data_IF_056754600371
#
_entry.id   IF_056754600371
#
_cell.length_a   1.000
_cell.length_b   1.000
_cell.length_c   1.000
_cell.angle_alpha   90.00
_cell.angle_beta   90.00
_cell.angle_gamma   90.00
#
_symmetry.space_group_name_H-M   'P 1'
#
loop_
_entity.id
_entity.type
_entity.pdbx_description
1 polymer ?
#
# COMPACT_ATOMS: atom_id res chain seq x y z
N UNK A 1 4.71 -12.94 -26.07
CA UNK A 1 4.10 -13.12 -25.21
C UNK A 1 4.73 -12.53 -24.04
N UNK A 2 3.95 -11.02 -23.61
CA UNK A 2 4.36 -10.78 -22.02
C UNK A 2 3.74 -11.21 -21.41
N UNK A 3 5.19 -11.78 -20.63
CA UNK A 3 4.98 -12.75 -19.06
C UNK A 3 4.23 -11.79 -18.34
N UNK A 4 3.21 -11.42 -18.53
CA UNK A 4 1.97 -10.91 -16.92
C UNK A 4 3.11 -11.58 -15.49
N UNK A 5 3.32 -10.51 -15.07
CA UNK A 5 4.01 -10.36 -13.72
C UNK A 5 2.70 -10.28 -12.59
N UNK A 6 2.97 -11.03 -11.46
CA UNK A 6 1.63 -10.86 -10.41
C UNK A 6 2.60 -10.07 -9.35
N UNK A 7 1.76 -9.18 -8.32
CA UNK A 7 2.60 -8.41 -7.40
C UNK A 7 1.49 -8.39 -5.86
N UNK A 8 1.80 -8.86 -4.64
CA UNK A 8 1.26 -8.20 -3.66
C UNK A 8 1.73 -7.28 -3.18
N UNK A 9 0.60 -6.62 -3.09
CA UNK A 9 0.26 -5.02 -2.84
C UNK A 9 -0.46 -5.23 -1.31
N UNK A 10 0.33 -4.37 -0.15
CA UNK A 10 -0.11 -4.22 0.73
C UNK A 10 -0.27 -3.17 1.63
N UNK A 11 -1.19 -2.62 2.73
CA UNK A 11 -1.24 -1.60 3.05
C UNK A 11 -1.29 -1.87 4.47
N UNK A 12 0.18 -1.12 5.53
CA UNK A 12 -0.27 -1.26 6.68
C UNK A 12 -0.20 0.21 7.52
N UNK A 13 -1.24 -0.27 8.23
CA UNK A 13 -1.38 1.01 9.67
C UNK A 13 -1.01 0.71 11.01
N UNK A 14 0.02 1.57 11.36
CA UNK A 14 0.59 1.60 12.38
C UNK A 14 -0.37 2.52 13.53
N UNK A 15 -0.27 2.12 14.69
CA UNK A 15 -0.76 3.16 15.83
C UNK A 15 -2.18 3.63 15.50
N UNK A 16 -3.05 2.62 15.31
CA UNK A 16 -4.41 2.41 14.86
C UNK A 16 -5.25 2.97 16.29
N UNK A 17 -5.51 3.76 16.95
CA UNK A 17 -6.49 4.43 18.15
C UNK A 17 -7.94 3.52 17.95
N UNK A 18 -8.41 2.75 18.37
CA UNK A 18 -9.99 1.99 18.38
C UNK A 18 -10.03 1.11 19.18
N UNK A 19 -11.47 0.50 19.88
CA UNK A 19 -12.06 -0.06 20.75
C UNK A 19 -11.78 -1.36 20.75
N UNK A 20 -11.99 -1.71 19.56
CA UNK A 20 -11.45 -3.70 19.33
C UNK A 20 -11.17 -3.53 17.46
N UNK A 21 -11.06 -4.80 17.54
CA UNK A 21 -10.11 -4.91 16.32
C UNK A 21 -11.16 -5.01 15.28
N UNK A 22 -12.71 -4.93 15.30
CA UNK A 22 -13.26 -4.26 14.05
C UNK A 22 -13.89 -3.46 13.38
N UNK A 23 -13.45 -2.53 14.85
CA UNK A 23 -13.39 -1.26 14.52
C UNK A 23 -12.43 -0.29 14.46
N UNK A 24 -11.22 -0.65 14.29
CA UNK A 24 -9.70 -0.46 13.63
C UNK A 24 -9.78 -0.94 12.12
N UNK A 25 -10.87 -2.21 11.78
CA UNK A 25 -10.64 -2.18 10.69
C UNK A 25 -11.77 -1.08 9.61
N UNK A 26 -12.93 -1.07 10.63
CA UNK A 26 -14.01 -0.37 9.84
C UNK A 26 -12.42 1.06 9.52
N UNK A 27 -12.42 1.73 10.56
CA UNK A 27 -11.27 2.88 10.57
C UNK A 27 -10.47 3.23 9.35
N UNK A 28 -9.92 1.97 9.39
CA UNK A 28 -8.81 1.80 8.42
C UNK A 28 -9.25 1.93 6.74
N UNK A 29 -10.46 1.06 6.80
CA UNK A 29 -11.60 1.32 5.12
C UNK A 29 -12.55 2.13 5.30
N UNK A 30 -12.58 3.21 6.09
CA UNK A 30 -13.10 4.66 5.70
C UNK A 30 -12.35 5.16 5.61
N UNK A 31 -11.04 5.54 6.20
CA UNK A 31 -9.70 6.30 5.54
C UNK A 31 -9.66 5.84 3.93
N UNK A 32 -9.50 4.91 3.79
CA UNK A 32 -9.04 4.41 2.34
C UNK A 32 -9.96 4.34 1.36
N UNK A 33 -11.84 4.98 1.50
CA UNK A 33 -12.84 4.57 1.02
C UNK A 33 -13.27 6.16 0.80
N UNK A 34 -13.32 7.22 2.07
CA UNK A 34 -13.92 8.58 2.24
C UNK A 34 -13.37 9.12 1.97
N UNK A 35 -11.51 9.79 1.85
CA UNK A 35 -11.11 11.02 1.28
C UNK A 35 -10.33 11.09 0.28
N UNK A 36 -10.42 10.14 -1.02
CA UNK A 36 -9.79 9.79 -1.78
C UNK A 36 -7.70 9.77 -1.34
N UNK A 37 -7.91 9.90 -0.47
CA UNK A 37 -6.43 9.87 0.64
C UNK A 37 -5.90 8.39 0.24
N UNK A 38 -6.18 7.24 -0.63
CA UNK A 38 -5.72 6.00 -0.80
C UNK A 38 -4.32 6.66 -1.93
N UNK A 39 -4.77 7.41 -2.85
CA UNK A 39 -4.01 8.03 -4.38
C UNK A 39 -2.39 9.37 -3.24
N UNK A 40 -2.51 9.20 -1.73
CA UNK A 40 -1.39 9.69 -1.37
C UNK A 40 -0.40 8.75 -0.35
N UNK A 41 -1.15 7.40 -0.05
CA UNK A 41 -0.15 6.98 0.73
C UNK A 41 0.82 6.01 0.21
N UNK A 42 1.36 5.41 0.99
CA UNK A 42 2.81 4.60 0.73
C UNK A 42 2.59 3.15 0.77
N UNK A 43 2.63 2.48 -0.13
CA UNK A 43 2.49 0.95 0.09
C UNK A 43 3.72 -0.16 -0.40
N UNK A 44 3.85 -1.00 0.89
CA UNK A 44 4.65 -1.72 0.31
C UNK A 44 4.41 -3.20 -0.38
N UNK A 45 5.06 -3.24 -1.81
CA UNK A 45 4.75 -4.07 -2.98
C UNK A 45 5.50 -5.02 -3.17
N UNK A 46 5.36 -6.85 -3.72
CA UNK A 46 6.24 -7.54 -3.33
C UNK A 46 6.29 -8.17 -4.93
N UNK A 47 6.94 -8.36 -6.23
CA UNK A 47 7.16 -9.30 -7.11
C UNK A 47 7.05 -10.51 -6.77
N UNK A 48 6.39 -11.43 -7.17
CA UNK A 48 6.14 -12.75 -6.28
C UNK A 48 7.04 -13.49 -7.39
N UNK A 49 7.92 -13.62 -8.37
CA UNK A 49 8.64 -14.08 -9.03
C UNK A 49 9.99 -13.56 -8.93
N UNK A 50 10.38 -12.27 -8.38
CA UNK A 50 11.95 -12.28 -7.59
C UNK A 50 12.00 -12.15 -6.35
N UNK A 51 11.10 -12.08 -4.98
CA UNK A 51 10.73 -11.69 -4.09
C UNK A 51 11.35 -10.27 -3.98
N UNK A 52 11.08 -9.35 -4.65
CA UNK A 52 11.87 -8.07 -4.78
C UNK A 52 10.73 -7.61 -4.33
N UNK A 53 11.34 -5.59 -3.03
CA UNK A 53 10.23 -5.45 -2.42
C UNK A 53 10.19 -3.76 -2.32
N UNK A 54 8.99 -3.60 -2.87
CA UNK A 54 9.00 -2.25 -2.96
C UNK A 54 8.62 -1.22 -2.74
N UNK A 55 8.69 0.11 -1.90
CA UNK A 55 7.85 0.89 -1.32
C UNK A 55 7.16 2.27 -2.37
N UNK A 56 5.71 1.98 -2.19
CA UNK A 56 5.75 2.83 -3.69
C UNK A 56 4.72 3.80 -2.99
N UNK A 57 5.12 5.23 -3.04
CA UNK A 57 4.55 6.70 -2.72
C UNK A 57 3.58 7.01 -3.88
N UNK A 58 2.18 7.12 -3.95
CA UNK A 58 1.17 7.45 -4.84
C UNK A 58 0.95 8.86 -4.74
N UNK A 59 1.96 9.91 -3.59
CA UNK A 59 2.02 11.37 -3.28
C UNK A 59 2.67 12.06 -4.03
N UNK A 60 3.61 10.88 -4.52
CA UNK A 60 4.94 11.48 -5.14
C UNK A 60 4.72 11.58 -7.05
N UNK A 61 5.25 12.23 -7.72
CA UNK A 61 4.87 11.87 -8.93
C UNK A 61 5.68 10.28 -9.86
N UNK A 62 5.37 10.17 -10.84
CA UNK A 62 5.29 8.63 -11.33
C UNK A 62 6.73 8.12 -11.65
N UNK A 63 7.85 9.54 -11.97
CA UNK A 63 9.53 9.07 -11.49
C UNK A 63 10.06 8.96 -10.16
N UNK A 64 9.50 9.54 -9.16
CA UNK A 64 10.13 8.81 -7.70
C UNK A 64 9.02 8.00 -7.10
N UNK A 65 7.44 7.88 -7.72
CA UNK A 65 6.91 7.23 -6.60
C UNK A 65 7.57 5.92 -6.13
N UNK A 66 8.91 5.16 -7.08
CA UNK A 66 8.74 3.62 -6.77
C UNK A 66 10.36 3.60 -6.08
N UNK A 67 10.46 3.44 -5.18
CA UNK A 67 11.91 3.10 -4.37
C UNK A 67 11.80 1.08 -3.90
N UNK A 68 13.10 0.54 -4.30
CA UNK A 68 13.21 -0.45 -4.35
C UNK A 68 13.87 -0.59 -2.82
N UNK A 69 13.17 -1.46 -2.08
CA UNK A 69 13.42 -1.69 -0.55
C UNK A 69 14.25 -2.95 -0.23
N UNK A 70 15.13 -3.30 0.66
CA UNK A 70 15.98 -4.39 0.75
C UNK A 70 15.72 -5.62 1.52
#
# INVERSE_FOLDING_TARGET
MSTLKTFTVSVTFTDMVADNPLEAAKKACKWLLEDNDANTMIYDVEDEATHEKFSVDLSEPDENSVQKIS
#
